data_IF_804803462266
#
_entry.id   IF_804803462266
#
_cell.length_a   1.000
_cell.length_b   1.000
_cell.length_c   1.000
_cell.angle_alpha   90.00
_cell.angle_beta   90.00
_cell.angle_gamma   90.00
#
_symmetry.space_group_name_H-M   'P 1'
#
loop_
_entity.id
_entity.type
_entity.pdbx_description
1 polymer ?
#
# COMPACT_ATOMS: atom_id res chain seq x y z
N UNK A 1 -49.45 -72.46 -24.82
CA UNK A 1 -49.19 -71.32 -23.93
C UNK A 1 -48.10 -70.92 -24.21
N UNK A 2 -47.79 -69.64 -25.07
CA UNK A 2 -46.60 -68.84 -26.01
C UNK A 2 -46.59 -67.73 -25.50
N UNK A 3 -46.00 -67.15 -24.12
CA UNK A 3 -45.47 -66.52 -23.31
C UNK A 3 -44.65 -65.49 -24.60
N UNK A 4 -44.64 -64.24 -25.59
CA UNK A 4 -43.89 -63.46 -26.11
C UNK A 4 -43.16 -62.82 -25.52
N UNK A 5 -41.73 -62.85 -25.29
CA UNK A 5 -41.07 -61.89 -24.90
C UNK A 5 -40.90 -60.54 -25.67
N UNK A 6 -40.92 -59.10 -25.18
CA UNK A 6 -40.67 -58.27 -25.91
C UNK A 6 -39.46 -57.62 -25.51
N UNK A 7 -39.15 -57.29 -26.46
CA UNK A 7 -37.61 -56.55 -26.40
C UNK A 7 -37.76 -55.04 -26.48
N UNK A 8 -37.59 -53.92 -25.33
CA UNK A 8 -37.53 -52.88 -26.02
C UNK A 8 -37.05 -51.74 -27.12
N UNK A 9 -37.65 -51.21 -28.21
CA UNK A 9 -37.01 -50.62 -29.02
C UNK A 9 -35.82 -50.27 -29.03
N UNK A 10 -34.46 -50.11 -29.50
CA UNK A 10 -33.57 -49.45 -29.39
C UNK A 10 -33.56 -47.97 -29.72
N UNK A 11 -34.33 -47.25 -29.89
CA UNK A 11 -34.78 -45.74 -29.96
C UNK A 11 -34.60 -44.98 -29.13
N UNK A 12 -34.57 -45.56 -27.76
CA UNK A 12 -34.16 -44.68 -25.84
C UNK A 12 -33.29 -44.66 -25.62
N UNK A 13 -32.28 -45.58 -26.71
CA UNK A 13 -30.72 -45.22 -26.38
C UNK A 13 -30.14 -43.88 -26.55
N UNK A 14 -30.50 -43.86 -27.85
CA UNK A 14 -30.03 -42.83 -28.90
C UNK A 14 -30.42 -41.35 -28.15
N UNK A 15 -31.18 -41.01 -27.77
CA UNK A 15 -31.81 -39.58 -27.22
C UNK A 15 -30.91 -39.34 -25.81
N UNK A 16 -30.58 -40.25 -24.98
CA UNK A 16 -29.76 -40.11 -23.88
C UNK A 16 -28.55 -39.58 -24.11
N UNK A 17 -27.71 -40.08 -25.32
CA UNK A 17 -26.48 -39.99 -25.35
C UNK A 17 -26.18 -38.20 -25.76
N UNK A 18 -27.68 -37.87 -26.73
CA UNK A 18 -27.45 -36.78 -27.26
C UNK A 18 -27.75 -35.31 -25.91
N UNK A 19 -28.72 -35.94 -25.33
CA UNK A 19 -28.65 -35.06 -24.04
C UNK A 19 -27.67 -34.67 -23.23
N UNK A 20 -26.35 -35.66 -23.23
CA UNK A 20 -25.37 -35.23 -22.20
C UNK A 20 -24.65 -35.23 -22.52
N UNK A 21 -24.17 -35.03 -24.29
CA UNK A 21 -23.62 -34.54 -25.34
C UNK A 21 -23.29 -32.84 -25.28
N UNK A 22 -24.78 -32.59 -24.98
CA UNK A 22 -25.33 -30.78 -25.33
C UNK A 22 -24.78 -30.78 -23.56
N UNK A 23 -25.24 -31.58 -22.81
CA UNK A 23 -24.55 -31.18 -21.11
C UNK A 23 -23.45 -30.93 -20.86
N UNK A 24 -23.04 -31.41 -21.37
CA UNK A 24 -21.30 -31.47 -21.03
C UNK A 24 -20.85 -30.40 -22.06
N UNK A 25 -21.40 -29.57 -23.63
CA UNK A 25 -20.89 -28.54 -24.40
C UNK A 25 -21.34 -27.41 -23.82
N UNK A 26 -22.30 -27.24 -22.88
CA UNK A 26 -22.76 -25.88 -21.93
C UNK A 26 -21.65 -26.17 -20.91
N UNK A 27 -21.49 -26.94 -20.27
CA UNK A 27 -20.63 -26.98 -18.89
C UNK A 27 -18.97 -26.87 -19.37
N UNK A 28 -18.46 -27.25 -20.53
CA UNK A 28 -17.72 -26.96 -21.35
C UNK A 28 -17.43 -25.39 -21.78
N UNK A 29 -18.73 -24.83 -22.23
CA UNK A 29 -18.85 -23.31 -22.68
C UNK A 29 -19.07 -22.29 -21.26
N UNK A 30 -19.68 -22.91 -20.41
CA UNK A 30 -19.73 -22.19 -18.70
C UNK A 30 -18.39 -22.24 -18.20
N UNK A 31 -17.19 -22.98 -18.20
CA UNK A 31 -15.88 -23.22 -17.64
C UNK A 31 -15.47 -22.22 -19.03
N UNK A 32 -15.38 -22.29 -19.97
CA UNK A 32 -14.06 -21.19 -21.03
C UNK A 32 -15.03 -19.87 -20.66
N UNK A 33 -16.37 -19.54 -20.06
CA UNK A 33 -16.25 -18.20 -20.38
C UNK A 33 -16.07 -17.64 -18.44
N UNK A 34 -16.22 -18.25 -17.91
CA UNK A 34 -15.85 -18.32 -16.07
C UNK A 34 -13.84 -18.43 -16.12
N UNK A 35 -13.07 -18.76 -17.38
CA UNK A 35 -11.73 -18.53 -17.45
C UNK A 35 -11.66 -17.21 -18.15
N UNK A 36 -12.73 -16.67 -18.97
CA UNK A 36 -12.40 -15.55 -19.68
C UNK A 36 -12.89 -14.15 -18.80
N UNK A 37 -13.66 -14.53 -17.63
CA UNK A 37 -14.53 -13.49 -16.82
C UNK A 37 -13.26 -13.61 -15.71
N UNK A 38 -12.40 -14.49 -15.21
CA UNK A 38 -11.07 -14.28 -14.54
C UNK A 38 -10.22 -12.81 -14.78
N UNK A 39 -10.42 -11.63 -13.60
CA UNK A 39 -10.12 -10.91 -13.97
C UNK A 39 -8.21 -11.17 -14.26
N UNK A 40 -7.83 -10.78 -15.51
CA UNK A 40 -6.30 -10.92 -15.62
C UNK A 40 -5.65 -10.46 -14.56
N UNK A 41 -5.13 -10.81 -13.19
CA UNK A 41 -4.28 -11.02 -12.64
C UNK A 41 -2.94 -10.96 -13.24
N UNK A 42 -2.18 -9.84 -14.15
CA UNK A 42 -1.34 -9.88 -14.73
C UNK A 42 -1.32 -9.34 -15.86
N UNK A 43 -2.57 -8.45 -16.26
CA UNK A 43 -2.40 -7.62 -17.30
C UNK A 43 -1.38 -6.51 -17.33
N UNK A 44 -0.22 -6.83 -18.12
CA UNK A 44 1.48 -5.49 -18.15
C UNK A 44 0.74 -4.49 -17.19
N UNK A 45 2.57 -4.91 -16.40
CA UNK A 45 2.56 -3.34 -15.74
C UNK A 45 2.72 -2.43 -16.84
N UNK A 46 1.79 -1.48 -16.93
CA UNK A 46 1.52 -0.39 -17.06
C UNK A 46 2.65 0.27 -16.46
N UNK A 47 4.45 0.23 -17.16
CA UNK A 47 5.47 0.68 -16.89
C UNK A 47 4.79 2.07 -15.82
N UNK A 48 5.30 1.64 -14.62
CA UNK A 48 4.90 2.74 -13.58
C UNK A 48 6.22 3.69 -14.37
N UNK A 49 5.76 4.70 -14.87
CA UNK A 49 6.68 5.87 -15.70
C UNK A 49 5.51 6.85 -14.15
N UNK A 50 6.46 7.66 -13.51
CA UNK A 50 5.82 8.96 -12.57
C UNK A 50 5.17 9.75 -13.63
N UNK A 51 4.04 9.95 -13.30
CA UNK A 51 3.49 11.06 -14.40
C UNK A 51 4.17 12.19 -14.29
N UNK A 52 3.86 12.96 -15.48
CA UNK A 52 4.80 14.34 -14.91
C UNK A 52 4.41 15.06 -13.87
N UNK A 53 5.05 15.54 -12.79
CA UNK A 53 4.60 15.85 -11.83
C UNK A 53 4.01 17.42 -12.12
N UNK A 54 2.88 17.49 -11.47
CA UNK A 54 2.28 18.69 -11.79
C UNK A 54 2.95 19.81 -11.21
N UNK A 55 3.35 21.28 -11.76
CA UNK A 55 3.40 22.64 -11.19
C UNK A 55 2.67 22.80 -9.83
N UNK A 56 3.56 22.82 -8.71
CA UNK A 56 2.79 23.73 -7.61
C UNK A 56 2.16 24.58 -7.69
N UNK A 57 0.50 24.86 -7.73
CA UNK A 57 -0.28 25.32 -7.77
C UNK A 57 -1.17 26.62 -6.62
N UNK A 58 -0.17 26.26 -5.43
CA UNK A 58 -0.99 26.33 -4.07
C UNK A 58 -2.18 25.73 -3.35
N UNK A 59 -2.64 24.27 -4.11
CA UNK A 59 -3.75 23.38 -3.84
C UNK A 59 -2.45 22.19 -3.10
N UNK A 60 -3.23 21.54 -1.93
CA UNK A 60 -2.44 19.81 -1.21
C UNK A 60 -2.68 19.11 -2.82
N UNK A 61 -1.26 18.88 -2.83
CA UNK A 61 -0.91 17.33 -3.65
C UNK A 61 0.00 16.64 -2.91
N UNK A 62 -0.58 15.58 -2.71
CA UNK A 62 0.03 14.40 -2.47
C UNK A 62 1.48 13.72 -2.83
N UNK A 63 2.50 13.60 -2.14
CA UNK A 63 3.80 13.64 -2.60
C UNK A 63 4.60 12.29 -2.35
N UNK A 64 4.75 10.96 -2.95
CA UNK A 64 5.69 9.63 -3.12
C UNK A 64 6.58 10.24 -3.33
N UNK A 65 7.58 9.78 -1.70
CA UNK A 65 9.28 9.45 -2.13
C UNK A 65 9.25 8.43 -3.20
N UNK A 66 10.26 8.49 -4.78
CA UNK A 66 11.11 7.93 -5.02
C UNK A 66 12.34 7.72 -4.33
N UNK A 67 13.11 6.45 -4.44
CA UNK A 67 14.39 6.51 -4.39
C UNK A 67 15.27 5.47 -5.22
N UNK A 68 16.56 5.10 -5.12
CA UNK A 68 17.30 4.45 -6.21
C UNK A 68 16.85 2.98 -5.20
N UNK A 69 16.48 2.57 -5.79
CA UNK A 69 16.11 0.91 -5.11
C UNK A 69 17.12 -0.44 -5.32
N UNK A 70 17.66 -0.86 -3.96
CA UNK A 70 18.44 -1.72 -3.57
C UNK A 70 17.82 -2.72 -4.59
N UNK A 71 19.42 -3.86 -4.81
CA UNK A 71 19.09 -5.56 -5.62
C UNK A 71 17.72 -5.99 -5.14
N UNK A 72 17.11 -6.43 -5.73
CA UNK A 72 15.92 -7.60 -5.00
C UNK A 72 14.99 -7.00 -4.75
N UNK A 73 15.08 -5.35 -4.43
CA UNK A 73 13.25 -4.35 -4.36
C UNK A 73 13.09 -4.05 -5.84
N UNK A 74 12.47 -5.10 -6.39
CA UNK A 74 12.19 -4.96 -7.69
C UNK A 74 10.98 -5.88 -7.65
N UNK A 75 10.17 -5.61 -8.21
CA UNK A 75 8.58 -6.75 -8.29
C UNK A 75 8.42 -7.03 -9.63
N UNK A 76 7.41 -7.33 -9.99
CA UNK A 76 6.77 -8.04 -11.18
C UNK A 76 6.84 -7.32 -12.35
N UNK A 77 7.48 -7.43 -13.05
CA UNK A 77 7.89 -6.30 -14.58
C UNK A 77 9.12 -5.23 -14.19
N UNK A 78 9.62 -5.20 -13.35
CA UNK A 78 10.73 -4.08 -12.77
C UNK A 78 10.71 -3.06 -12.49
N UNK A 79 8.98 -3.25 -11.47
CA UNK A 79 8.68 -2.14 -10.72
C UNK A 79 9.39 -1.84 -9.52
N UNK A 80 10.14 -0.46 -9.11
CA UNK A 80 10.56 -0.39 -8.13
C UNK A 80 10.05 -0.31 -6.85
N UNK A 81 10.53 -0.92 -5.54
CA UNK A 81 9.53 -0.88 -4.62
C UNK A 81 8.57 0.10 -3.72
N UNK A 82 9.40 1.55 -3.88
CA UNK A 82 8.81 2.54 -3.95
C UNK A 82 7.48 2.68 -4.35
N UNK A 83 7.14 2.22 -5.83
CA UNK A 83 6.35 2.30 -6.58
C UNK A 83 5.19 1.38 -6.79
N UNK A 84 5.25 0.60 -5.43
CA UNK A 84 3.73 -0.32 -5.27
C UNK A 84 2.74 0.42 -4.72
N UNK A 85 1.51 0.01 -5.33
CA UNK A 85 0.28 0.27 -5.27
C UNK A 85 -0.06 2.33 -6.00
N UNK A 86 1.09 2.68 -6.66
CA UNK A 86 1.05 4.09 -6.87
C UNK A 86 0.54 4.24 -8.21
N UNK A 87 -0.19 5.04 -8.73
CA UNK A 87 -0.47 6.15 -7.67
C UNK A 87 -2.16 6.37 -7.20
N UNK A 88 -3.10 4.62 -7.28
CA UNK A 88 -4.06 4.17 -6.60
C UNK A 88 -4.54 4.46 -5.65
N UNK A 89 -3.31 4.01 -4.98
CA UNK A 89 -3.65 4.14 -3.24
C UNK A 89 -3.56 5.66 -2.88
N UNK A 90 -3.01 6.63 -3.28
CA UNK A 90 -3.05 8.13 -3.28
C UNK A 90 -3.97 8.67 -3.66
N UNK A 91 -4.91 8.54 -5.00
CA UNK A 91 -6.09 9.28 -5.22
C UNK A 91 -6.87 8.54 -4.66
N UNK A 92 -6.82 7.12 -4.11
CA UNK A 92 -8.30 6.95 -3.35
C UNK A 92 -8.25 7.35 -2.05
N UNK A 93 -7.14 7.83 -1.37
CA UNK A 93 -7.33 8.46 0.08
C UNK A 93 -7.41 9.89 -0.54
N UNK A 94 -6.97 10.82 -1.68
CA UNK A 94 -7.12 12.15 -1.96
C UNK A 94 -8.61 12.58 -2.10
N UNK A 95 -9.30 11.25 -2.72
CA UNK A 95 -10.78 11.33 -3.62
C UNK A 95 -11.80 11.26 -1.67
N UNK A 96 -11.36 10.53 -0.57
CA UNK A 96 -12.15 10.43 0.83
C UNK A 96 -11.15 11.64 1.49
N UNK A 97 -10.37 12.75 1.73
CA UNK A 97 -10.25 13.40 2.37
C UNK A 97 -10.67 14.86 1.16
N UNK A 98 -11.06 14.71 0.07
CA UNK A 98 -11.95 15.86 -0.30
C UNK A 98 -13.39 15.57 -0.01
N UNK A 99 -14.07 14.54 0.13
CA UNK A 99 -15.32 14.38 0.82
C UNK A 99 -15.39 14.77 2.10
N UNK A 100 -14.07 14.28 3.25
CA UNK A 100 -14.30 14.63 4.28
C UNK A 100 -13.86 16.02 4.98
N UNK A 101 -13.27 16.90 3.89
CA UNK A 101 -12.87 18.06 4.36
C UNK A 101 -12.89 19.33 3.52
N UNK A 102 -12.50 20.37 3.61
CA UNK A 102 -12.81 21.63 2.50
C UNK A 102 -11.30 22.09 2.08
N UNK A 103 -10.54 21.27 2.09
CA UNK A 103 -9.30 21.14 1.51
C UNK A 103 -8.80 21.26 0.26
N UNK A 104 -9.89 21.01 -0.73
CA UNK A 104 -9.21 20.65 -2.51
C UNK A 104 -8.49 20.29 -2.88
N UNK A 105 -7.94 19.16 -2.07
CA UNK A 105 -6.82 18.30 -2.72
C UNK A 105 -6.71 18.39 -4.34
N UNK A 106 -5.65 18.17 -4.88
CA UNK A 106 -5.20 17.65 -5.78
C UNK A 106 -5.98 16.17 -5.94
N UNK A 107 -6.42 15.10 -6.68
CA UNK A 107 -7.41 13.88 -6.56
C UNK A 107 -6.64 12.90 -7.62
N UNK A 108 -6.75 13.55 -8.64
CA UNK A 108 -6.03 12.24 -9.71
C UNK A 108 -4.63 12.73 -10.09
N UNK A 109 -3.54 13.64 -9.58
CA UNK A 109 -2.57 14.01 -9.64
C UNK A 109 -1.91 13.51 -8.68
N UNK A 110 -0.59 12.95 -8.88
CA UNK A 110 -0.11 12.43 -7.26
C UNK A 110 1.57 12.68 -7.77
N UNK A 111 2.24 13.69 -6.71
CA UNK A 111 3.34 13.86 -7.33
C UNK A 111 4.85 12.81 -7.19
N UNK A 112 5.24 12.83 -7.86
CA UNK A 112 6.68 11.78 -6.81
C UNK A 112 7.64 12.33 -7.33
N UNK A 113 9.16 12.47 -6.30
CA UNK A 113 10.03 13.40 -5.88
C UNK A 113 10.79 12.44 -4.89
N UNK A 114 12.06 13.30 -5.56
CA UNK A 114 13.38 12.32 -4.60
C UNK A 114 13.04 13.15 -3.10
N UNK A 115 13.81 12.60 -2.28
CA UNK A 115 14.41 13.07 -1.09
C UNK A 115 15.08 14.05 -1.64
N UNK A 116 16.40 14.17 -2.42
CA UNK A 116 17.20 15.23 -2.53
C UNK A 116 16.72 16.34 -3.51
N UNK A 117 15.56 16.26 -4.01
CA UNK A 117 15.04 17.13 -5.08
C UNK A 117 14.58 18.43 -4.16
N UNK A 118 14.82 19.61 -4.27
CA UNK A 118 14.54 20.56 -3.84
C UNK A 118 13.01 21.19 -3.92
N UNK A 119 12.30 20.77 -4.95
CA UNK A 119 10.99 20.26 -5.01
C UNK A 119 10.71 20.41 -4.03
N UNK A 120 11.04 19.19 -3.10
CA UNK A 120 10.22 18.19 -2.11
C UNK A 120 9.70 19.60 -0.76
N UNK A 121 10.27 20.74 -0.65
CA UNK A 121 10.25 21.48 0.12
C UNK A 121 8.80 22.68 -0.13
N UNK A 122 8.35 22.07 -1.21
CA UNK A 122 6.68 23.04 -1.38
C UNK A 122 5.55 21.82 -0.65
N UNK A 123 5.83 20.79 -0.28
CA UNK A 123 5.34 19.55 0.26
C UNK A 123 5.16 19.96 1.87
N UNK A 124 3.87 19.89 2.85
CA UNK A 124 4.18 20.04 4.26
C UNK A 124 4.36 18.10 4.53
N UNK A 125 3.93 17.37 3.78
CA UNK A 125 3.93 16.02 4.09
C UNK A 125 4.52 15.18 2.85
N UNK A 126 5.48 14.16 2.94
CA UNK A 126 5.95 13.09 2.24
C UNK A 126 5.82 11.93 2.44
N UNK A 127 5.87 10.88 1.68
CA UNK A 127 4.72 9.81 1.94
C UNK A 127 5.88 8.67 0.99
N UNK A 128 6.29 7.43 1.68
CA UNK A 128 7.72 6.95 1.42
C UNK A 128 6.85 5.17 1.77
N UNK A 129 7.12 4.61 1.05
CA UNK A 129 7.11 2.98 0.95
C UNK A 129 8.10 1.82 1.19
N UNK A 130 8.31 0.51 1.53
CA UNK A 130 9.14 -0.19 0.99
C UNK A 130 10.49 -0.02 1.78
N UNK A 131 10.22 0.87 2.96
CA UNK A 131 11.96 1.36 3.14
C UNK A 131 13.17 0.43 3.00
N UNK A 132 12.77 -0.98 3.34
CA UNK A 132 14.05 -1.81 3.13
C UNK A 132 14.78 -1.43 2.21
N UNK A 133 14.49 -1.34 1.26
CA UNK A 133 14.88 -1.44 -0.17
C UNK A 133 15.57 0.18 -0.50
N UNK A 134 15.30 1.25 0.45
CA UNK A 134 16.29 2.27 0.05
C UNK A 134 17.42 2.47 -0.29
N UNK A 135 18.30 2.48 -1.24
CA UNK A 135 19.57 2.99 -1.25
C UNK A 135 19.92 4.41 -0.79
N UNK A 136 19.40 4.96 -0.07
CA UNK A 136 19.91 6.40 0.21
C UNK A 136 21.14 6.96 0.32
N UNK A 137 21.55 8.53 -0.14
CA UNK A 137 22.29 9.27 -0.44
C UNK A 137 22.82 9.98 0.46
N UNK A 138 23.71 10.50 0.18
CA UNK A 138 24.18 11.29 1.81
C UNK A 138 23.74 12.70 1.45
N UNK A 139 22.90 13.10 -0.35
CA UNK A 139 22.53 14.10 -0.50
C UNK A 139 20.87 13.84 0.05
N UNK A 140 20.48 13.02 -0.27
CA UNK A 140 18.88 12.47 0.17
C UNK A 140 19.25 12.73 1.90
N UNK A 141 19.56 11.95 2.40
CA UNK A 141 20.03 12.43 4.56
C UNK A 141 19.94 13.65 4.23
N UNK A 142 20.87 14.89 3.72
CA UNK A 142 20.54 16.28 4.43
C UNK A 142 19.47 16.72 4.00
N UNK A 143 19.04 16.51 2.65
CA UNK A 143 18.05 17.35 2.25
C UNK A 143 16.70 16.48 3.17
N UNK A 144 16.42 15.49 3.37
CA UNK A 144 15.57 15.22 4.28
C UNK A 144 15.65 15.75 5.68
N UNK A 145 16.62 15.63 6.37
CA UNK A 145 17.34 16.65 7.63
C UNK A 145 16.71 17.69 7.16
N UNK A 146 17.40 18.60 6.36
CA UNK A 146 17.11 19.99 6.09
C UNK A 146 14.89 20.07 5.78
N UNK A 147 14.27 19.27 5.13
CA UNK A 147 12.95 18.92 5.28
C UNK A 147 12.22 19.20 6.50
N UNK A 148 12.74 18.01 7.66
CA UNK A 148 11.73 17.76 8.49
C UNK A 148 12.47 18.90 9.87
N UNK A 149 13.64 19.42 10.02
CA UNK A 149 13.60 20.44 10.52
C UNK A 149 12.91 22.17 10.19
N UNK A 150 12.27 21.89 8.83
CA UNK A 150 11.56 23.51 8.70
C UNK A 150 10.09 23.11 8.41
N UNK A 151 9.76 21.49 9.25
CA UNK A 151 8.09 21.37 9.40
C UNK A 151 7.87 20.18 8.63
N UNK A 152 8.81 19.85 7.56
CA UNK A 152 8.20 18.78 7.10
C UNK A 152 7.83 17.59 7.83
N UNK A 153 6.60 16.80 7.32
CA UNK A 153 6.01 15.72 8.07
C UNK A 153 6.45 14.34 7.04
N UNK A 154 6.94 13.32 7.61
CA UNK A 154 7.00 12.03 6.90
C UNK A 154 6.31 10.78 7.61
N UNK A 155 5.56 10.26 6.35
CA UNK A 155 4.91 9.08 6.79
C UNK A 155 5.53 7.89 6.25
N UNK A 156 6.20 6.70 6.80
CA UNK A 156 6.66 5.88 6.52
C UNK A 156 5.65 4.60 6.29
N UNK A 157 5.77 3.79 5.42
CA UNK A 157 4.57 2.73 5.51
C UNK A 157 5.21 1.31 4.48
N UNK A 158 4.46 0.16 4.38
CA UNK A 158 4.85 -0.46 3.83
C UNK A 158 5.85 -1.12 4.16
N UNK A 159 6.55 -1.60 5.33
CA UNK A 159 8.03 -2.29 5.64
C UNK A 159 7.35 -2.86 6.97
N UNK A 160 8.24 -4.64 6.82
CA UNK A 160 8.25 -5.28 7.66
C UNK A 160 9.08 -6.42 8.46
N UNK A 161 8.95 -7.30 9.19
CA UNK A 161 10.25 -8.31 9.93
C UNK A 161 10.41 -8.55 9.00
N UNK A 162 11.98 -8.96 9.24
CA UNK A 162 12.58 -10.20 8.54
C UNK A 162 11.79 -11.55 8.78
N UNK A 163 11.84 -12.29 7.37
CA UNK A 163 10.92 -13.82 7.75
C UNK A 163 9.63 -13.67 8.14
N UNK A 164 8.83 -13.05 7.79
CA UNK A 164 7.56 -13.00 7.88
C UNK A 164 7.04 -13.56 6.37
N UNK A 165 7.17 -14.74 6.51
CA UNK A 165 6.55 -15.63 4.88
C UNK A 165 5.37 -14.83 4.29
N UNK A 166 4.86 -14.34 3.94
CA UNK A 166 3.70 -14.41 2.85
C UNK A 166 4.03 -15.38 1.86
N UNK A 167 3.05 -16.32 1.47
CA UNK A 167 2.79 -17.77 0.58
C UNK A 167 3.18 -17.35 -0.68
N UNK A 168 3.86 -16.36 -1.48
CA UNK A 168 3.27 -15.81 -2.61
C UNK A 168 5.28 -15.41 -2.74
N UNK A 169 5.75 -14.96 -1.96
CA UNK A 169 7.00 -14.75 -1.87
C UNK A 169 8.40 -15.26 -2.54
N UNK A 170 8.17 -14.66 -4.16
CA UNK A 170 9.27 -15.53 -5.11
C UNK A 170 10.48 -15.81 -4.37
N UNK A 171 11.56 -16.65 -4.75
CA UNK A 171 12.97 -17.29 -4.13
C UNK A 171 14.12 -16.39 -4.14
N UNK A 172 13.23 -14.75 -3.94
CA UNK A 172 14.40 -13.74 -4.16
C UNK A 172 14.43 -12.78 -3.07
N UNK A 173 13.34 -13.09 -2.07
CA UNK A 173 13.02 -12.23 -0.68
C UNK A 173 13.77 -12.70 0.71
N UNK A 174 14.82 -13.26 -0.18
CA UNK A 174 15.84 -14.42 1.19
C UNK A 174 17.23 -13.68 1.25
N UNK A 175 17.40 -13.36 0.10
CA UNK A 175 18.62 -12.12 -0.41
C UNK A 175 19.25 -10.96 -0.14
N UNK A 176 19.24 -10.88 1.61
CA UNK A 176 20.19 -10.19 2.11
C UNK A 176 20.17 -9.16 2.45
N UNK A 177 19.52 -8.31 1.42
CA UNK A 177 20.07 -7.26 1.21
C UNK A 177 18.96 -5.86 2.02
N UNK A 178 17.84 -6.36 1.91
CA UNK A 178 16.83 -5.58 2.70
C UNK A 178 16.88 -5.81 3.97
N UNK A 179 16.91 -4.51 4.71
CA UNK A 179 17.06 -5.01 6.21
C UNK A 179 15.91 -4.88 7.48
N UNK A 180 14.51 -4.68 6.52
CA UNK A 180 13.76 -3.77 7.29
C UNK A 180 13.77 -2.82 8.01
N UNK A 181 13.36 -2.81 9.61
CA UNK A 181 13.64 -2.18 10.46
C UNK A 181 14.91 -1.41 10.91
N UNK A 182 15.69 -1.93 10.73
CA UNK A 182 17.39 -2.03 11.18
C UNK A 182 17.64 -1.11 10.03
N UNK A 183 17.56 -1.59 8.72
CA UNK A 183 17.96 -0.35 7.42
C UNK A 183 17.44 0.82 7.24
N UNK A 184 16.05 0.88 7.91
CA UNK A 184 15.65 2.12 7.59
C UNK A 184 16.00 2.97 9.17
N UNK A 185 15.76 2.23 10.26
CA UNK A 185 16.83 3.20 11.39
C UNK A 185 17.98 3.80 11.25
N UNK A 186 18.95 3.04 10.31
CA UNK A 186 20.44 3.11 9.66
C UNK A 186 20.39 4.30 9.18
N UNK A 187 19.46 4.62 7.84
CA UNK A 187 19.14 5.54 7.24
C UNK A 187 18.84 6.73 7.95
N UNK A 188 17.86 6.71 8.64
CA UNK A 188 17.61 7.81 9.74
C UNK A 188 18.41 8.04 10.43
N UNK A 189 19.40 7.17 10.86
CA UNK A 189 20.67 7.86 12.07
C UNK A 189 21.61 8.75 10.94
N UNK A 190 21.39 8.63 9.68
CA UNK A 190 22.23 9.74 8.89
C UNK A 190 21.53 11.19 8.44
N UNK A 191 20.26 11.33 8.81
CA UNK A 191 19.19 12.21 8.56
C UNK A 191 19.12 12.69 9.83
N UNK A 192 18.61 12.03 10.91
CA UNK A 192 18.72 12.92 12.31
C UNK A 192 19.38 11.37 13.56
N UNK A 193 20.65 12.13 13.18
CA UNK A 193 21.85 11.61 14.16
C UNK A 193 21.52 11.08 15.31
N UNK A 194 20.93 11.99 16.46
CA UNK A 194 20.30 11.84 17.83
C UNK A 194 19.33 11.40 17.44
N UNK A 195 18.42 11.54 16.73
CA UNK A 195 16.89 10.99 16.63
C UNK A 195 16.50 9.62 17.20
N UNK A 196 16.14 9.72 17.86
CA UNK A 196 15.29 7.94 18.71
C UNK A 196 13.59 7.62 18.14
N UNK A 197 13.34 6.59 17.66
CA UNK A 197 12.09 6.52 17.37
C UNK A 197 11.79 5.25 18.73
N UNK A 198 10.15 6.00 19.15
CA UNK A 198 9.27 5.73 20.32
C UNK A 198 8.35 4.91 19.92
N UNK A 199 7.85 3.94 20.54
CA UNK A 199 6.61 3.50 20.19
C UNK A 199 5.49 4.04 20.81
N UNK A 200 4.41 4.70 19.27
CA UNK A 200 3.15 5.80 19.81
C UNK A 200 2.58 5.01 20.31
N UNK A 201 1.50 5.37 21.45
CA UNK A 201 -0.17 5.02 22.01
C UNK A 201 -0.75 5.82 21.41
N UNK A 202 -2.45 5.31 21.63
CA UNK A 202 -3.78 5.52 21.40
C UNK A 202 -3.29 7.67 21.71
N UNK A 203 -2.98 7.70 22.91
CA UNK A 203 -3.26 9.17 23.36
C UNK A 203 -2.46 10.12 22.81
N UNK A 204 -1.54 9.70 21.48
CA UNK A 204 -0.80 10.85 20.62
C UNK A 204 -1.50 11.76 19.82
N UNK A 205 -1.42 12.62 19.62
CA UNK A 205 -2.37 13.77 19.01
C UNK A 205 -2.83 13.11 17.29
N UNK A 206 -1.90 12.67 16.61
CA UNK A 206 -1.84 12.60 15.49
C UNK A 206 -3.15 11.04 15.64
N UNK A 207 -3.39 10.62 16.15
CA UNK A 207 -4.58 9.40 16.52
C UNK A 207 -5.71 10.25 16.65
N UNK A 208 -5.83 11.55 17.29
CA UNK A 208 -6.95 12.20 17.32
C UNK A 208 -7.45 14.04 16.47
N UNK A 209 -6.16 13.80 15.32
CA UNK A 209 -6.33 14.88 14.78
C UNK A 209 -7.47 15.08 13.77
N UNK A 210 -8.30 14.07 13.19
CA UNK A 210 -9.97 14.42 12.94
C UNK A 210 -10.34 13.12 13.44
N UNK A 211 -9.97 11.86 13.25
CA UNK A 211 -11.18 10.65 13.43
C UNK A 211 -10.16 10.52 15.37
N UNK A 212 -11.14 9.94 15.53
CA UNK A 212 -10.61 9.37 16.87
C UNK A 212 -10.72 7.80 17.09
N UNK A 213 -9.26 7.89 17.40
CA UNK A 213 -8.55 6.79 17.04
C UNK A 213 -8.25 5.97 18.76
N UNK A 214 -9.10 5.42 19.28
CA UNK A 214 -9.11 4.83 20.76
C UNK A 214 -8.28 3.67 20.66
N UNK A 215 -8.10 2.61 20.07
CA UNK A 215 -7.11 1.55 20.02
C UNK A 215 -6.23 1.00 18.86
N UNK A 216 -5.22 0.73 18.78
CA UNK A 216 -4.28 0.47 17.89
C UNK A 216 -4.11 -1.07 17.82
N UNK A 217 -4.94 -1.80 18.95
CA UNK A 217 -4.69 -2.94 19.13
C UNK A 217 -5.27 -4.13 17.93
N UNK A 218 -6.38 -3.55 17.37
CA UNK A 218 -7.19 -3.88 16.52
C UNK A 218 -7.03 -3.52 15.19
N UNK A 219 -6.00 -2.70 14.81
CA UNK A 219 -5.60 -2.11 13.36
C UNK A 219 -5.12 -3.01 12.49
N UNK A 220 -5.66 -2.81 10.80
CA UNK A 220 -5.59 -3.79 10.05
C UNK A 220 -4.20 -4.34 10.07
N UNK A 221 -4.24 -5.45 10.07
CA UNK A 221 -2.65 -6.27 9.50
C UNK A 221 -2.58 -6.43 8.23
N UNK A 222 -1.66 -6.35 7.36
CA UNK A 222 -1.74 -6.43 6.22
C UNK A 222 -0.81 -8.25 6.05
N UNK A 223 -0.22 -8.51 7.04
CA UNK A 223 0.88 -8.97 6.90
C UNK A 223 0.28 -10.55 7.71
N UNK A 224 1.24 -11.32 7.51
CA UNK A 224 0.59 -12.53 7.87
C UNK A 224 1.24 -12.92 9.33
N UNK A 225 2.23 -12.72 9.74
CA UNK A 225 3.31 -12.40 10.67
C UNK A 225 3.41 -10.85 11.47
N UNK A 226 3.29 -11.38 13.05
CA UNK A 226 3.73 -10.05 13.94
C UNK A 226 2.09 -8.91 13.52
N UNK A 227 2.29 -8.23 14.47
CA UNK A 227 1.49 -7.30 14.73
C UNK A 227 1.82 -5.87 14.37
N UNK A 228 1.32 -4.81 13.93
CA UNK A 228 1.39 -3.43 13.53
C UNK A 228 1.99 -2.87 14.75
N UNK A 229 3.15 -2.07 14.44
CA UNK A 229 4.00 -0.87 15.33
C UNK A 229 3.65 -0.11 14.83
N UNK A 230 3.16 0.99 15.76
CA UNK A 230 3.26 2.44 15.20
C UNK A 230 4.56 3.58 16.15
N UNK A 231 5.29 3.44 15.51
CA UNK A 231 6.66 4.52 16.05
C UNK A 231 7.14 5.73 15.59
N UNK A 232 7.08 6.81 16.35
CA UNK A 232 7.29 8.29 16.19
C UNK A 232 8.77 8.78 16.81
N UNK A 233 9.45 9.90 15.51
CA UNK A 233 10.37 10.28 15.62
C UNK A 233 10.35 11.49 16.15
N UNK A 234 10.01 12.27 17.16
CA UNK A 234 10.01 13.74 17.69
C UNK A 234 11.11 14.91 17.77
N UNK A 235 10.51 15.74 17.72
CA UNK A 235 11.48 17.18 17.46
C UNK A 235 12.07 16.81 18.77
N UNK A 236 13.64 16.90 18.97
CA UNK A 236 14.76 16.76 20.43
C UNK A 236 14.37 15.86 21.02
N UNK A 237 13.46 14.71 20.30
CA UNK A 237 13.62 13.48 21.18
C UNK A 237 11.95 13.71 22.04
N UNK A 238 11.43 14.83 22.10
CA UNK A 238 10.70 15.07 23.29
C UNK A 238 9.06 14.70 22.76
N UNK A 239 8.40 13.70 23.42
CA UNK A 239 7.05 13.04 22.61
C UNK A 239 6.20 14.17 23.00
N UNK A 240 6.24 15.06 23.30
CA UNK A 240 5.60 16.63 23.79
C UNK A 240 5.55 17.53 22.70
N UNK A 241 6.69 17.58 21.85
CA UNK A 241 6.86 18.10 20.60
C UNK A 241 6.27 17.75 19.68
N UNK A 242 6.69 18.38 17.93
CA UNK A 242 6.38 17.83 17.25
C UNK A 242 6.28 16.64 16.71
N UNK A 243 5.33 15.87 16.43
CA UNK A 243 5.92 14.76 15.90
C UNK A 243 6.31 14.67 13.95
N UNK A 244 7.79 14.36 13.95
CA UNK A 244 8.83 14.75 12.57
C UNK A 244 8.39 13.50 11.54
N UNK A 245 8.19 12.72 12.37
CA UNK A 245 8.54 10.88 11.02
C UNK A 245 7.40 10.26 12.40
N UNK A 246 6.27 9.64 11.64
CA UNK A 246 5.46 8.12 11.83
C UNK A 246 5.90 7.23 10.47
N UNK A 247 5.73 5.85 11.68
CA UNK A 247 6.64 5.02 10.53
C UNK A 247 5.47 3.59 11.23
N UNK A 248 4.69 3.09 10.10
CA UNK A 248 3.65 2.41 10.33
C UNK A 248 4.75 0.53 10.31
N UNK A 249 4.97 0.17 10.75
CA UNK A 249 6.37 -1.25 10.95
C UNK A 249 5.17 -2.18 11.09
N UNK A 250 5.67 -3.15 10.13
CA UNK A 250 5.01 -4.48 10.17
C UNK A 250 3.21 -4.64 9.88
N UNK A 251 3.20 -3.31 8.98
CA UNK A 251 1.83 -3.53 8.12
C UNK A 251 2.48 -2.60 7.02
N UNK A 252 0.57 -2.65 5.88
CA UNK A 252 1.03 -1.91 4.64
C UNK A 252 -0.78 -0.88 4.46
N UNK A 253 -0.58 -0.14 4.62
CA UNK A 253 -1.88 0.88 5.14
C UNK A 253 -2.51 1.10 3.67
N UNK A 254 -1.67 1.72 2.46
CA UNK A 254 -1.68 1.73 1.35
C UNK A 254 -2.06 0.83 0.62
N UNK A 255 -2.09 -0.29 0.92
CA UNK A 255 -3.02 -1.80 0.53
C UNK A 255 -4.38 -1.73 0.30
N UNK A 256 -4.83 -0.92 1.90
CA UNK A 256 -6.31 -0.87 2.02
C UNK A 256 -6.77 0.25 0.86
N UNK A 257 -6.23 1.20 0.83
CA UNK A 257 -6.60 2.36 0.16
C UNK A 257 -6.44 2.21 -1.43
N UNK A 258 -5.30 1.45 -2.18
CA UNK A 258 -5.39 0.82 -3.31
C UNK A 258 -6.63 -0.16 -3.41
N UNK A 259 -7.24 -1.11 -2.37
CA UNK A 259 -7.22 -2.25 -2.96
C UNK A 259 -9.36 -1.82 -2.66
N UNK A 260 -9.45 -0.84 -2.25
CA UNK A 260 -10.38 0.29 -1.83
C UNK A 260 -11.50 -0.38 -2.96
N UNK A 261 -12.94 -0.35 -2.35
CA UNK A 261 -13.51 -0.85 -3.62
C UNK A 261 -13.77 -2.42 -4.55
N UNK A 262 -12.98 -2.62 -4.50
CA UNK A 262 -12.44 -4.10 -5.07
C UNK A 262 -13.20 -5.27 -4.40
N UNK A 263 -13.57 -5.52 -2.98
CA UNK A 263 -14.45 -6.17 -2.70
C UNK A 263 -13.09 -7.28 -1.97
N UNK A 264 -11.64 -6.98 -2.10
CA UNK A 264 -10.64 -7.55 -1.28
C UNK A 264 -10.25 -7.65 -0.15
N UNK A 265 -10.65 -6.55 0.35
CA UNK A 265 -10.34 -5.95 1.64
C UNK A 265 -11.18 -6.15 2.65
N UNK A 266 -11.58 -6.19 3.73
CA UNK A 266 -12.74 -6.04 4.96
C UNK A 266 -12.97 -4.59 4.40
N UNK A 267 -14.58 -4.43 4.61
CA UNK A 267 -15.05 -2.61 4.82
C UNK A 267 -14.51 -2.08 5.89
N UNK A 268 -14.33 -3.10 7.06
CA UNK A 268 -13.93 -2.18 8.40
C UNK A 268 -12.57 -2.10 8.42
N UNK A 269 -11.61 -3.34 7.90
CA UNK A 269 -10.32 -2.81 8.04
C UNK A 269 -10.08 -1.56 6.65
N UNK A 270 -10.83 -1.19 6.11
CA UNK A 270 -10.35 -0.36 5.04
C UNK A 270 -10.83 1.14 5.56
N UNK A 271 -11.46 1.01 6.41
CA UNK A 271 -12.15 2.53 7.03
C UNK A 271 -11.47 2.79 8.28
N UNK A 272 -10.52 1.59 8.82
CA UNK A 272 -9.62 1.96 9.66
C UNK A 272 -8.39 2.75 9.65
N UNK A 273 -8.32 1.72 8.26
CA UNK A 273 -6.76 2.75 7.20
C UNK A 273 -6.71 4.18 6.98
N UNK A 274 -8.36 4.25 6.36
CA UNK A 274 -8.58 5.50 5.84
C UNK A 274 -8.46 6.48 6.91
N UNK A 275 -9.25 6.41 8.08
CA UNK A 275 -9.33 7.33 9.24
C UNK A 275 -7.85 7.49 9.55
N UNK A 276 -7.02 6.45 9.71
CA UNK A 276 -5.60 6.81 9.73
C UNK A 276 -4.91 7.78 9.35
N UNK A 277 -5.35 7.44 7.37
CA UNK A 277 -4.08 7.95 6.80
C UNK A 277 -5.09 9.61 6.23
N UNK A 278 -6.15 10.11 6.58
CA UNK A 278 -6.65 11.28 7.01
C UNK A 278 -5.93 11.94 8.44
N UNK A 279 -6.29 11.07 9.48
CA UNK A 279 -5.31 11.78 10.53
C UNK A 279 -4.28 12.18 10.61
N UNK A 280 -3.29 11.35 9.65
CA UNK A 280 -1.72 11.88 9.32
C UNK A 280 -1.40 13.07 8.79
N UNK A 281 -2.90 13.51 7.29
CA UNK A 281 -3.03 14.57 6.45
C UNK A 281 -2.95 15.57 7.25
N UNK A 282 -3.95 15.16 8.58
CA UNK A 282 -4.62 16.63 9.00
C UNK A 282 -3.26 16.98 10.48
N UNK A 283 -3.01 16.59 10.83
CA UNK A 283 -1.47 16.05 12.00
C UNK A 283 -0.59 17.38 11.15
N UNK A 284 -0.04 16.48 10.13
CA UNK A 284 0.76 17.14 9.22
C UNK A 284 1.23 18.23 8.40
N UNK A 285 -0.38 18.53 8.54
CA UNK A 285 -1.04 20.12 7.77
C UNK A 285 -1.10 21.82 9.05
N UNK A 286 -1.28 20.55 10.27
CA UNK A 286 -1.46 21.47 11.59
C UNK A 286 -0.24 21.44 12.43
N UNK A 287 0.61 20.86 12.37
CA UNK A 287 1.33 20.78 13.34
C UNK A 287 2.98 20.70 12.89
#
# INVERSE_FOLDING_TARGET
>A
MHTGFHWPSAERVRSGGRLWLIAAAVLVGMMVTAFAQRPRFGSSPDRVHPGSNIAYDGRFTFVRLNYTTLPGGYFYGGMPAWAHGYPIAEQNLMRIMNEVSYLAPHIDDINSVRADDPALFHYPIAYVIEVDWWDMTDAEARNLRAYLQKGGFLIVDDFKVRGGFGRFGGRGADSGAGGGLDAFETNMKRVVPEGRFVALDPSQPIFHSFFEIKSLDNFPQAYIAGQPVFRGLFEDNDPRKRLMVIENYNTDISQFWEWSGRGLRPFDDTNEAYKLGINYLIYGMTH
#
